data_IF_315467422641
#
_entry.id   IF_315467422641
#
_cell.length_a   1.000
_cell.length_b   1.000
_cell.length_c   1.000
_cell.angle_alpha   90.00
_cell.angle_beta   90.00
_cell.angle_gamma   90.00
#
_symmetry.space_group_name_H-M   'P 1'
#
loop_
_entity.id
_entity.type
_entity.pdbx_description
1 polymer ?
#
# COMPACT_ATOMS: atom_id res chain seq x y z
N UNK A 1 20.13 -0.83 -12.93
CA UNK A 1 18.51 -0.72 -11.80
C UNK A 1 18.88 0.66 -11.56
N UNK A 2 17.25 1.47 -11.12
CA UNK A 2 17.10 2.81 -10.43
C UNK A 2 16.81 2.06 -9.40
N UNK A 3 17.33 2.36 -8.03
CA UNK A 3 16.99 2.43 -6.56
C UNK A 3 16.78 3.63 -6.33
N UNK A 4 15.24 3.47 -5.69
CA UNK A 4 14.59 4.68 -4.88
C UNK A 4 13.97 4.21 -3.75
N UNK A 5 13.68 5.83 -3.11
CA UNK A 5 13.28 5.30 -1.74
C UNK A 5 11.84 4.51 -1.83
N UNK A 6 12.14 2.89 -0.47
CA UNK A 6 10.62 2.14 -0.87
C UNK A 6 10.23 2.67 0.65
N UNK A 7 8.71 2.22 0.94
CA UNK A 7 8.32 2.08 2.54
C UNK A 7 8.24 0.60 2.98
N UNK A 8 8.12 -0.16 3.75
CA UNK A 8 7.99 -1.58 4.06
C UNK A 8 6.60 -1.37 5.55
N UNK A 9 6.32 -2.64 5.99
CA UNK A 9 5.34 -2.35 7.31
C UNK A 9 5.94 -1.53 8.39
N UNK A 10 7.34 -1.82 8.69
CA UNK A 10 8.14 -1.28 9.89
C UNK A 10 9.51 -0.61 9.11
N UNK A 11 9.86 -1.00 7.51
CA UNK A 11 11.31 0.32 7.36
C UNK A 11 11.41 1.19 6.22
N UNK A 12 11.68 1.86 6.27
CA UNK A 12 11.95 3.18 5.21
C UNK A 12 13.29 2.42 4.49
N UNK A 13 12.91 1.84 3.19
CA UNK A 13 14.05 1.70 2.77
C UNK A 13 15.11 2.59 1.66
N UNK A 14 15.69 3.61 2.51
CA UNK A 14 16.63 4.54 2.09
C UNK A 14 17.71 4.16 0.61
N UNK A 15 17.46 4.71 -0.66
CA UNK A 15 18.38 4.25 -1.80
C UNK A 15 19.74 4.89 -1.69
N UNK A 16 20.22 3.73 -2.00
CA UNK A 16 22.28 3.86 -2.03
C UNK A 16 22.24 3.42 -3.77
N UNK A 17 23.02 3.81 -4.08
CA UNK A 17 23.79 3.71 -5.17
C UNK A 17 23.64 2.42 -5.73
N UNK A 18 24.22 0.74 -4.94
CA UNK A 18 23.57 -0.32 -5.37
C UNK A 18 22.57 -1.13 -4.65
N UNK A 19 21.83 -0.52 -3.90
CA UNK A 19 21.20 -0.86 -3.06
C UNK A 19 20.17 -0.55 -2.21
N UNK A 20 20.14 -0.65 -0.68
CA UNK A 20 19.31 0.25 0.02
C UNK A 20 19.91 -0.01 1.52
N UNK A 21 19.47 0.97 2.07
CA UNK A 21 19.66 0.94 3.29
C UNK A 21 18.54 0.45 3.90
N UNK A 22 18.18 -0.38 4.97
CA UNK A 22 17.06 -0.12 6.09
C UNK A 22 17.26 0.12 7.42
N UNK A 23 16.17 1.53 7.44
CA UNK A 23 15.94 2.23 8.74
C UNK A 23 14.66 2.00 9.03
N UNK A 24 13.96 2.15 10.54
CA UNK A 24 13.11 1.75 11.08
C UNK A 24 12.10 3.11 10.79
N UNK A 25 11.21 2.86 10.25
CA UNK A 25 9.98 4.41 9.87
C UNK A 25 9.49 5.09 10.70
N UNK A 26 9.30 4.72 12.05
CA UNK A 26 9.27 5.70 13.04
C UNK A 26 10.88 6.08 13.94
N UNK A 27 11.59 5.13 14.02
CA UNK A 27 12.62 5.66 15.03
C UNK A 27 13.72 5.96 14.52
N UNK A 28 13.65 5.57 13.25
CA UNK A 28 14.90 6.11 12.54
C UNK A 28 16.12 5.58 12.56
N UNK A 29 16.15 4.29 13.46
CA UNK A 29 17.35 3.34 13.94
C UNK A 29 17.68 2.74 12.52
N UNK A 30 19.06 2.41 12.46
CA UNK A 30 19.54 1.68 11.20
C UNK A 30 19.35 0.14 11.68
N UNK A 31 18.85 -0.69 10.71
CA UNK A 31 19.01 -1.94 10.78
C UNK A 31 20.02 -2.70 10.24
N UNK A 32 20.06 -2.31 8.81
CA UNK A 32 21.26 -2.80 7.78
C UNK A 32 21.15 -2.72 6.66
N UNK A 33 22.12 -3.02 5.83
CA UNK A 33 22.24 -2.89 3.93
C UNK A 33 21.79 -3.91 3.09
N UNK A 34 21.15 -3.92 2.13
CA UNK A 34 20.40 -4.85 1.19
C UNK A 34 21.74 -4.34 -0.13
N UNK A 35 22.94 -4.90 -0.69
CA UNK A 35 23.24 -4.51 -1.87
C UNK A 35 23.44 -5.71 -2.64
N UNK A 36 23.03 -4.95 -4.11
CA UNK A 36 22.40 -5.59 -5.37
C UNK A 36 23.68 -5.52 -5.96
N UNK A 37 23.96 -7.06 -6.96
CA UNK A 37 24.74 -6.63 -8.14
C UNK A 37 24.02 -7.55 -9.49
N UNK A 38 23.87 -6.31 -10.26
CA UNK A 38 23.45 -7.15 -11.24
C UNK A 38 24.01 -8.07 -12.31
N UNK A 39 23.80 -9.21 -12.59
CA UNK A 39 24.45 -10.08 -13.70
C UNK A 39 23.96 -10.46 -14.59
N UNK A 40 23.48 -10.07 -15.84
CA UNK A 40 22.51 -9.76 -16.69
C UNK A 40 20.83 -10.21 -16.38
N UNK A 41 20.59 -11.18 -16.64
CA UNK A 41 18.99 -11.34 -15.83
C UNK A 41 19.38 -12.02 -14.77
N UNK A 42 20.25 -12.27 -13.90
CA UNK A 42 20.18 -12.57 -12.10
C UNK A 42 20.27 -11.17 -11.31
N UNK A 43 20.36 -11.52 -10.13
CA UNK A 43 20.89 -10.15 -9.14
C UNK A 43 21.67 -11.33 -8.16
N UNK A 44 22.81 -11.03 -7.64
CA UNK A 44 23.23 -11.08 -6.48
C UNK A 44 23.16 -9.84 -4.93
N UNK A 45 22.64 -10.59 -3.76
CA UNK A 45 21.75 -9.76 -3.20
C UNK A 45 22.64 -10.30 -2.33
N UNK A 46 23.30 -9.34 -1.17
CA UNK A 46 24.06 -9.49 -0.22
C UNK A 46 23.62 -8.40 1.07
N UNK A 47 23.63 -8.98 2.11
CA UNK A 47 22.60 -8.43 3.56
C UNK A 47 23.65 -8.15 4.51
N UNK A 48 23.48 -7.03 5.45
CA UNK A 48 24.29 -7.13 6.43
C UNK A 48 23.31 -6.36 7.38
N UNK A 49 22.64 -7.24 8.33
CA UNK A 49 21.56 -7.17 9.69
C UNK A 49 22.26 -7.39 10.56
N UNK A 50 23.18 -7.98 11.02
CA UNK A 50 23.84 -8.42 12.01
C UNK A 50 22.55 -9.17 12.67
N UNK A 51 22.23 -9.41 14.02
CA UNK A 51 21.10 -9.91 14.50
C UNK A 51 19.58 -9.58 14.39
N UNK A 52 19.55 -8.95 13.52
CA UNK A 52 18.32 -7.92 12.46
C UNK A 52 17.72 -9.55 11.79
N UNK A 53 17.48 -10.30 12.20
CA UNK A 53 16.80 -11.29 10.84
C UNK A 53 15.29 -11.13 10.22
N UNK A 54 14.53 -10.60 11.46
CA UNK A 54 13.27 -10.27 10.99
C UNK A 54 12.74 -8.75 10.10
N UNK A 55 14.02 -7.95 10.50
CA UNK A 55 14.20 -6.44 9.67
C UNK A 55 14.23 -6.99 7.99
N UNK A 56 15.68 -8.07 7.89
CA UNK A 56 16.37 -8.18 6.99
C UNK A 56 15.55 -9.16 6.36
N UNK A 57 14.23 -10.23 6.33
CA UNK A 57 13.28 -10.62 5.45
C UNK A 57 12.56 -9.78 5.08
N UNK A 58 12.46 -8.75 5.74
CA UNK A 58 11.27 -7.80 5.34
C UNK A 58 11.99 -6.77 4.29
N UNK A 59 13.23 -6.27 4.65
CA UNK A 59 14.13 -5.88 3.57
C UNK A 59 14.18 -6.69 2.42
N UNK A 60 14.55 -8.01 2.09
CA UNK A 60 15.04 -8.71 1.49
C UNK A 60 13.62 -8.63 0.50
N UNK A 61 12.35 -9.03 1.02
CA UNK A 61 10.99 -9.70 0.36
C UNK A 61 10.84 -8.16 -0.28
N UNK A 62 11.07 -7.25 -0.04
CA UNK A 62 10.47 -5.83 -0.69
C UNK A 62 12.17 -5.63 -2.37
N UNK A 63 12.90 -6.10 -1.59
CA UNK A 63 13.97 -6.07 -2.71
C UNK A 63 13.84 -6.89 -4.01
N UNK A 64 13.34 -8.66 -3.43
CA UNK A 64 12.73 -9.07 -4.22
C UNK A 64 11.32 -8.86 -5.48
N UNK A 65 10.34 -7.92 -4.66
CA UNK A 65 9.16 -7.39 -5.61
C UNK A 65 9.91 -6.31 -6.42
N UNK A 66 10.98 -5.66 -5.92
CA UNK A 66 11.92 -4.68 -7.23
C UNK A 66 12.24 -5.44 -8.30
N UNK A 67 12.96 -6.74 -8.16
CA UNK A 67 13.67 -7.30 -9.19
C UNK A 67 12.63 -8.13 -10.15
N UNK A 68 12.04 -8.90 -9.62
CA UNK A 68 10.69 -9.32 -10.09
C UNK A 68 9.70 -8.86 -10.69
N UNK A 69 9.13 -8.08 -10.32
CA UNK A 69 8.18 -7.37 -11.31
C UNK A 69 8.62 -6.53 -11.82
N UNK A 70 9.27 -5.42 -11.75
CA UNK A 70 9.74 -4.23 -12.99
C UNK A 70 10.92 -4.66 -13.66
N UNK A 71 11.81 -5.67 -13.43
CA UNK A 71 13.17 -5.72 -14.09
C UNK A 71 13.51 -6.49 -14.89
N UNK A 72 12.48 -7.23 -15.01
CA UNK A 72 12.82 -8.75 -15.72
C UNK A 72 13.65 -10.16 -15.35
N UNK A 73 14.50 -9.52 -13.91
CA UNK A 73 15.14 -10.51 -13.37
C UNK A 73 14.25 -12.00 -13.35
N UNK A 74 14.84 -13.22 -13.29
CA UNK A 74 14.72 -14.39 -13.48
C UNK A 74 15.05 -15.21 -12.50
N UNK A 75 16.14 -14.18 -11.53
CA UNK A 75 16.54 -15.26 -10.77
C UNK A 75 17.45 -14.39 -9.72
N UNK A 76 17.69 -14.05 -8.44
CA UNK A 76 18.09 -13.70 -7.21
C UNK A 76 18.76 -14.70 -6.49
N UNK A 77 20.14 -14.46 -5.81
CA UNK A 77 21.35 -15.14 -5.30
C UNK A 77 21.32 -14.27 -3.99
N UNK A 78 20.15 -14.17 -2.54
CA UNK A 78 20.68 -13.50 -1.18
C UNK A 78 21.66 -14.44 -0.49
N UNK A 79 22.61 -14.14 -0.27
CA UNK A 79 23.28 -14.37 1.01
C UNK A 79 24.11 -15.70 0.56
N UNK A 80 23.79 -15.78 -0.63
CA UNK A 80 24.38 -17.65 -1.68
C UNK A 80 22.84 -18.06 -1.78
N UNK A 81 21.95 -18.27 -0.97
CA UNK A 81 20.61 -18.76 -1.04
C UNK A 81 19.83 -18.16 -2.52
N UNK A 82 19.58 -18.92 -3.75
CA UNK A 82 18.66 -19.25 -4.88
C UNK A 82 17.37 -18.81 -4.34
N UNK A 83 16.62 -17.80 -5.49
CA UNK A 83 15.23 -17.77 -5.52
C UNK A 83 14.74 -17.31 -6.65
N UNK A 84 14.04 -18.16 -7.13
CA UNK A 84 14.14 -18.17 -8.99
C UNK A 84 12.48 -17.15 -8.54
N UNK A 85 11.94 -16.63 -9.65
CA UNK A 85 10.62 -15.56 -10.18
C UNK A 85 9.81 -16.35 -10.39
N UNK A 86 9.82 -17.91 -10.62
CA UNK A 86 8.50 -18.42 -10.35
C UNK A 86 7.88 -18.91 -8.81
N UNK A 87 9.05 -19.48 -8.15
CA UNK A 87 8.97 -20.18 -6.70
C UNK A 87 8.70 -18.52 -5.75
N UNK A 88 9.10 -17.31 -6.34
CA UNK A 88 8.63 -16.13 -5.58
C UNK A 88 7.11 -15.91 -5.97
N UNK A 89 6.97 -15.93 -7.15
CA UNK A 89 5.27 -15.70 -7.53
C UNK A 89 4.35 -16.69 -6.75
N UNK A 90 4.88 -18.38 -6.78
CA UNK A 90 3.84 -18.87 -6.06
C UNK A 90 4.05 -18.54 -4.79
N UNK A 91 4.95 -18.09 -4.19
CA UNK A 91 4.76 -17.75 -2.17
C UNK A 91 3.71 -16.59 -2.30
N UNK A 92 4.02 -15.76 -3.71
CA UNK A 92 3.02 -14.33 -3.60
C UNK A 92 2.27 -13.94 -3.86
N UNK A 93 1.20 -15.49 -5.08
CA UNK A 93 0.39 -15.55 -5.18
C UNK A 93 -0.72 -16.36 -4.08
N UNK A 94 0.30 -16.98 -3.18
CA UNK A 94 -0.61 -17.92 -1.94
C UNK A 94 -0.56 -17.10 -0.94
N UNK A 95 0.22 -16.07 -0.77
CA UNK A 95 0.01 -14.69 0.03
C UNK A 95 -0.98 -13.86 -0.23
N UNK A 96 -1.07 -13.90 -1.33
CA UNK A 96 -2.36 -12.76 -1.72
C UNK A 96 -3.95 -13.92 -1.72
N UNK A 97 -3.76 -14.69 -2.24
CA UNK A 97 -4.77 -15.67 -1.72
C UNK A 97 -5.71 -15.78 -0.25
N UNK A 98 -4.25 -15.65 0.70
CA UNK A 98 -4.50 -16.29 2.00
C UNK A 98 -4.82 -14.50 2.23
N UNK A 99 -4.66 -13.25 1.83
CA UNK A 99 -5.30 -12.23 2.39
C UNK A 99 -6.66 -11.90 1.70
N UNK A 100 -7.08 -12.35 0.60
CA UNK A 100 -8.14 -11.90 -0.23
C UNK A 100 -8.92 -11.79 0.95
N UNK A 101 -10.14 -10.83 0.49
CA UNK A 101 -11.60 -10.46 1.32
C UNK A 101 -12.44 -10.54 0.45
N UNK A 102 -13.68 -10.55 0.60
CA UNK A 102 -14.98 -10.99 0.03
C UNK A 102 -15.91 -9.91 0.54
N UNK A 103 -16.94 -9.40 -0.21
CA UNK A 103 -18.44 -8.79 0.29
C UNK A 103 -18.84 -9.27 1.53
N UNK A 104 -18.88 -10.69 2.11
CA UNK A 104 -18.88 -11.40 3.46
C UNK A 104 -17.97 -10.81 4.19
N UNK A 105 -17.07 -10.41 4.18
CA UNK A 105 -16.25 -9.67 5.06
C UNK A 105 -16.01 -8.63 5.79
N UNK A 106 -17.63 -7.77 4.63
CA UNK A 106 -17.48 -6.54 4.94
C UNK A 106 -19.17 -6.25 5.14
N UNK A 107 -19.69 -7.48 5.29
CA UNK A 107 -21.35 -7.12 5.21
C UNK A 107 -21.81 -6.72 6.37
N UNK A 108 -21.05 -5.63 7.50
CA UNK A 108 -21.35 -5.20 8.46
C UNK A 108 -21.35 -3.49 7.88
N UNK A 109 -20.32 -3.17 7.25
CA UNK A 109 -19.99 -1.97 6.86
C UNK A 109 -20.73 -1.85 5.03
N UNK A 110 -20.43 -2.53 4.37
CA UNK A 110 -21.14 -2.60 2.80
C UNK A 110 -22.99 -1.91 2.95
N UNK A 111 -22.91 -0.97 2.34
CA UNK A 111 -24.36 -0.62 2.20
C UNK A 111 -25.09 0.07 3.09
N UNK A 112 -23.92 0.18 4.61
CA UNK A 112 -24.39 0.62 5.68
C UNK A 112 -24.34 2.38 5.81
N UNK A 113 -24.81 3.16 6.14
CA UNK A 113 -25.05 4.49 6.72
C UNK A 113 -23.98 5.29 7.31
N UNK A 114 -23.23 6.08 7.08
CA UNK A 114 -21.90 6.73 7.38
C UNK A 114 -21.77 8.27 7.93
N UNK A 115 -21.28 8.65 8.73
CA UNK A 115 -21.09 9.82 8.99
C UNK A 115 -19.47 10.06 8.91
N UNK A 116 -18.71 10.92 8.02
CA UNK A 116 -17.71 11.30 7.87
C UNK A 116 -16.87 12.75 8.12
N UNK A 117 -16.00 12.71 8.68
CA UNK A 117 -15.57 14.05 9.02
C UNK A 117 -14.29 14.32 7.71
N UNK A 118 -14.09 15.45 6.68
CA UNK A 118 -13.25 15.69 5.95
C UNK A 118 -11.88 16.34 6.75
N UNK A 119 -10.82 15.71 6.20
CA UNK A 119 -9.60 16.48 6.68
C UNK A 119 -8.76 16.50 5.56
N UNK A 120 -9.04 16.35 5.10
CA UNK A 120 -8.21 16.53 3.12
C UNK A 120 -9.48 16.40 2.49
N UNK A 121 -9.93 18.15 2.09
CA UNK A 121 -10.73 17.99 1.41
C UNK A 121 -10.88 18.42 -0.65
N UNK A 122 -11.52 18.35 -1.13
CA UNK A 122 -11.35 18.19 -2.51
C UNK A 122 -10.19 19.16 -3.32
N UNK A 123 -9.35 19.01 -4.18
CA UNK A 123 -8.33 19.98 -4.33
C UNK A 123 -7.20 20.47 -3.64
N UNK A 124 -7.13 19.76 -2.00
CA UNK A 124 -6.37 20.05 -1.25
C UNK A 124 -5.08 19.03 -1.73
N UNK A 125 -3.82 19.26 -1.34
CA UNK A 125 -2.43 18.75 -1.66
C UNK A 125 -2.51 17.50 -0.43
N UNK A 126 -1.61 16.62 -0.54
CA UNK A 126 -1.27 15.76 0.49
C UNK A 126 -0.51 16.30 1.15
N UNK A 127 -0.32 15.85 2.89
CA UNK A 127 0.81 16.61 3.78
C UNK A 127 1.97 16.58 3.38
N UNK A 128 2.48 14.95 3.04
CA UNK A 128 3.42 15.37 2.95
C UNK A 128 4.17 14.90 1.80
N UNK A 129 3.48 15.08 0.34
CA UNK A 129 3.12 14.80 -0.47
C UNK A 129 2.80 16.18 -1.58
N UNK A 130 3.43 17.44 -1.47
CA UNK A 130 2.41 18.32 -1.78
C UNK A 130 2.27 18.22 -3.69
N UNK A 131 2.43 17.66 -4.38
CA UNK A 131 2.64 16.90 -5.83
C UNK A 131 1.25 16.08 -5.77
N UNK A 132 0.49 15.46 -4.92
CA UNK A 132 -0.29 14.86 -5.17
C UNK A 132 -1.86 15.31 -4.35
N UNK A 133 -2.39 15.97 -5.44
CA UNK A 133 -3.54 17.08 -5.43
C UNK A 133 -5.07 15.86 -5.23
N UNK A 134 -5.64 15.67 -4.12
CA UNK A 134 -6.67 14.91 -3.69
C UNK A 134 -8.06 15.33 -4.94
N UNK A 135 -8.55 15.02 -5.47
CA UNK A 135 -9.15 14.62 -6.78
C UNK A 135 -10.93 14.41 -5.92
N UNK A 136 -10.91 14.18 -4.61
CA UNK A 136 -12.34 14.11 -4.01
C UNK A 136 -11.70 14.28 -2.78
N UNK A 137 -13.32 14.27 -1.87
CA UNK A 137 -13.09 14.83 -0.23
C UNK A 137 -12.23 13.59 -0.11
N UNK A 138 -11.61 13.45 1.32
CA UNK A 138 -10.90 12.60 2.12
C UNK A 138 -11.20 13.19 3.33
N UNK A 139 -11.58 11.81 4.20
CA UNK A 139 -11.52 11.79 5.75
C UNK A 139 -12.08 10.59 6.48
N UNK A 140 -12.02 10.86 7.72
CA UNK A 140 -12.20 9.77 8.18
C UNK A 140 -13.70 9.23 9.35
N UNK A 141 -13.94 8.37 9.75
CA UNK A 141 -15.21 8.24 10.20
C UNK A 141 -14.95 7.99 12.00
N UNK A 142 -15.76 8.98 12.52
CA UNK A 142 -15.04 9.07 13.64
C UNK A 142 -15.85 7.89 14.98
N UNK A 143 -14.99 7.60 15.74
CA UNK A 143 -15.25 6.72 16.68
C UNK A 143 -15.24 4.93 16.04
N UNK A 144 -14.64 4.85 14.39
CA UNK A 144 -14.80 3.89 14.29
C UNK A 144 -12.65 3.33 14.13
N UNK A 145 -12.82 2.58 14.85
CA UNK A 145 -11.18 2.22 14.91
C UNK A 145 -10.49 1.11 13.47
N UNK A 146 -9.33 1.86 13.18
CA UNK A 146 -9.02 1.03 11.93
C UNK A 146 -7.40 0.14 12.51
N UNK A 147 -6.86 -0.20 11.42
CA UNK A 147 -6.05 -1.66 11.91
C UNK A 147 -4.61 -1.13 12.36
N UNK A 148 -4.53 0.43 12.07
CA UNK A 148 -3.18 1.71 12.27
C UNK A 148 -3.28 1.70 14.01
N UNK A 149 -4.90 1.61 14.33
CA UNK A 149 -5.06 2.29 15.36
C UNK A 149 -5.39 3.85 15.35
N UNK A 150 -5.88 4.61 14.25
CA UNK A 150 -6.37 5.40 13.93
C UNK A 150 -7.98 5.19 13.28
N UNK A 151 -8.61 6.42 13.42
CA UNK A 151 -10.22 6.67 12.51
C UNK A 151 -10.33 6.25 10.93
N UNK A 152 -11.22 5.05 11.12
CA UNK A 152 -11.30 4.78 9.57
C UNK A 152 -10.95 5.89 8.68
N UNK A 153 -10.44 5.60 7.76
CA UNK A 153 -10.31 6.79 6.55
C UNK A 153 -11.11 6.39 5.72
N UNK A 154 -11.53 7.34 4.77
CA UNK A 154 -12.80 7.22 3.54
C UNK A 154 -12.22 8.26 2.59
N UNK A 155 -12.60 7.42 1.39
CA UNK A 155 -13.01 8.60 0.17
C UNK A 155 -14.10 8.70 0.31
N UNK A 156 -14.34 10.21 -0.16
CA UNK A 156 -15.85 10.48 -0.56
C UNK A 156 -16.16 10.80 -1.62
N UNK A 157 -17.10 9.84 -2.75
CA UNK A 157 -17.55 10.52 -3.87
C UNK A 157 -18.54 11.14 -4.26
N UNK A 158 -19.03 11.66 -5.03
CA UNK A 158 -19.87 12.53 -5.59
C UNK A 158 -19.98 14.15 -5.21
N UNK A 159 -19.82 14.66 -4.30
CA UNK A 159 -19.78 15.73 -3.91
C UNK A 159 -18.70 16.42 -4.84
N UNK A 160 -18.66 17.61 -5.09
CA UNK A 160 -17.59 18.41 -6.47
C UNK A 160 -17.55 19.84 -5.89
N UNK A 161 -17.71 19.79 -4.61
CA UNK A 161 -16.79 21.13 -3.74
C UNK A 161 -16.25 20.76 -1.99
N UNK A 162 -15.29 20.96 -1.79
CA UNK A 162 -14.99 21.15 -0.30
C UNK A 162 -16.17 21.19 0.82
N UNK A 163 -15.81 20.17 2.09
CA UNK A 163 -17.47 19.96 3.05
C UNK A 163 -16.50 19.92 4.40
N UNK A 164 -16.73 20.24 5.44
CA UNK A 164 -16.52 19.57 6.78
C UNK A 164 -16.69 17.83 7.01
N UNK A 165 -18.30 17.66 6.80
CA UNK A 165 -18.93 16.37 7.04
C UNK A 165 -19.68 16.13 5.97
N UNK A 166 -19.68 14.56 5.51
CA UNK A 166 -20.84 14.15 5.17
C UNK A 166 -21.65 13.05 5.68
N UNK A 167 -22.59 12.77 5.35
CA UNK A 167 -23.98 11.62 5.89
C UNK A 167 -24.01 10.73 4.08
N UNK A 168 -24.10 9.80 4.32
CA UNK A 168 -23.63 8.78 3.13
C UNK A 168 -23.87 7.60 3.00
N UNK A 169 -23.52 6.12 2.32
CA UNK A 169 -23.67 4.96 2.31
C UNK A 169 -22.14 4.26 2.13
N UNK A 170 -21.69 3.41 2.61
CA UNK A 170 -20.21 2.58 2.43
C UNK A 170 -20.65 2.07 0.84
N UNK A 171 -20.16 2.17 -0.21
CA UNK A 171 -20.43 1.58 -1.75
C UNK A 171 -19.33 0.73 -1.69
N UNK A 172 -18.63 1.11 -1.34
CA UNK A 172 -16.81 -0.06 -1.52
C UNK A 172 -16.15 0.01 -0.33
N UNK A 173 -14.79 -0.83 -0.47
CA UNK A 173 -14.16 -0.82 0.76
C UNK A 173 -12.67 -1.43 -0.27
N UNK A 174 -11.34 -0.44 -0.28
CA UNK A 174 -10.83 -1.15 -0.92
C UNK A 174 -9.80 -1.60 0.14
N UNK A 175 -9.51 -3.05 -0.19
CA UNK A 175 -8.67 -3.79 0.67
C UNK A 175 -7.55 -3.73 0.54
N UNK A 176 -6.40 -3.23 0.80
CA UNK A 176 -4.49 -3.51 0.50
C UNK A 176 -4.03 -4.37 1.59
N UNK A 177 -3.02 -5.39 0.70
CA UNK A 177 -2.21 -6.48 0.64
C UNK A 177 -1.17 -5.78 1.35
N UNK A 178 -0.89 -4.50 0.94
CA UNK A 178 0.61 -3.95 1.46
C UNK A 178 0.29 -3.07 2.75
N UNK A 179 -0.84 -2.87 3.43
CA UNK A 179 -1.43 -1.54 4.22
C UNK A 179 -1.84 -2.49 5.17
N UNK A 180 -2.05 -1.56 6.31
CA UNK A 180 -2.44 -2.49 7.82
C UNK A 180 -4.13 -1.48 8.13
N UNK A 181 -4.38 -1.23 6.96
CA UNK A 181 -5.77 -0.33 7.39
C UNK A 181 -6.16 -0.65 5.81
N UNK A 182 -7.67 -1.01 5.69
CA UNK A 182 -8.31 -1.13 4.55
C UNK A 182 -8.96 0.04 4.40
N UNK A 183 -9.41 0.62 2.82
CA UNK A 183 -10.13 2.70 2.83
C UNK A 183 -11.87 2.23 2.59
N UNK A 184 -12.28 3.34 3.18
CA UNK A 184 -13.62 2.70 2.52
C UNK A 184 -13.60 3.97 1.49
N UNK A 185 -14.87 3.80 0.95
CA UNK A 185 -15.85 4.29 -0.03
C UNK A 185 -16.96 4.87 0.30
N UNK A 186 -17.12 6.21 0.71
CA UNK A 186 -18.49 6.55 0.90
C UNK A 186 -18.97 7.12 -0.44
N UNK A 187 -20.32 7.65 -0.19
CA UNK A 187 -21.22 8.41 -1.45
C UNK A 187 -22.38 8.49 -0.81
N UNK A 188 -22.95 9.37 -1.98
CA UNK A 188 -24.70 10.01 -1.48
C UNK A 188 -25.33 8.56 -1.83
N UNK A 189 -26.65 8.02 -0.92
CA UNK A 189 -27.61 6.97 -1.04
C UNK A 189 -27.97 6.36 -2.02
N UNK A 190 -27.95 7.77 -3.54
CA UNK A 190 -28.56 7.54 -4.81
C UNK A 190 -27.09 7.57 -5.98
N UNK A 191 -25.87 7.81 -5.47
CA UNK A 191 -25.06 7.66 -6.44
C UNK A 191 -24.84 6.67 -6.46
N UNK A 192 -24.63 6.26 -8.09
CA UNK A 192 -24.24 4.51 -8.88
C UNK A 192 -23.09 4.63 -9.56
N UNK A 193 -22.00 3.84 -8.60
CA UNK A 193 -20.57 4.13 -9.95
C UNK A 193 -20.14 2.28 -9.57
N UNK A 194 -20.07 2.14 -10.74
CA UNK A 194 -19.39 1.22 -11.28
C UNK A 194 -17.89 0.60 -10.76
N UNK A 195 -17.47 -0.41 -10.47
CA UNK A 195 -15.94 -0.51 -10.12
C UNK A 195 -15.26 0.38 -10.70
N UNK A 196 -15.33 0.44 -12.39
CA UNK A 196 -13.86 0.36 -12.97
C UNK A 196 -14.01 2.46 -12.61
N UNK A 197 -15.30 3.22 -12.52
CA UNK A 197 -14.97 4.88 -12.03
C UNK A 197 -14.72 4.84 -10.71
N UNK A 198 -15.15 4.10 -9.77
CA UNK A 198 -14.18 4.34 -8.60
C UNK A 198 -12.80 3.79 -8.49
N UNK A 199 -12.39 2.76 -9.38
CA UNK A 199 -10.90 2.45 -9.47
C UNK A 199 -10.65 3.97 -9.88
N UNK A 200 -10.77 4.41 -11.29
CA UNK A 200 -10.15 5.53 -12.34
C UNK A 200 -9.99 6.66 -10.94
N UNK A 201 -11.34 7.03 -10.21
CA UNK A 201 -11.24 8.09 -9.54
C UNK A 201 -10.04 7.95 -8.24
N UNK A 202 -9.57 6.77 -8.11
CA UNK A 202 -9.49 6.27 -6.60
C UNK A 202 -7.45 5.93 -7.23
N UNK A 203 -7.46 6.06 -8.09
CA UNK A 203 -5.96 5.80 -8.90
C UNK A 203 -4.78 7.16 -8.57
N UNK A 204 -5.11 7.94 -8.28
CA UNK A 204 -4.22 8.60 -7.81
C UNK A 204 -3.47 8.79 -6.35
N UNK A 205 -4.15 7.40 -5.17
CA UNK A 205 -3.53 7.32 -4.89
C UNK A 205 -3.01 6.09 -4.47
N UNK A 206 -4.07 4.88 -5.13
CA UNK A 206 -4.08 3.84 -5.00
C UNK A 206 -3.29 2.89 -6.20
N UNK A 207 -2.78 3.85 -6.71
CA UNK A 207 -2.03 3.32 -7.78
C UNK A 207 -0.19 2.93 -7.13
N UNK A 208 0.01 3.42 -6.05
CA UNK A 208 0.70 3.45 -4.97
C UNK A 208 1.11 2.20 -4.08
N UNK A 209 -0.21 1.09 -4.13
CA UNK A 209 -0.85 0.23 -3.24
C UNK A 209 -1.14 -1.03 -4.05
N UNK A 210 -0.73 -2.26 -3.42
CA UNK A 210 -1.97 -3.58 -3.61
C UNK A 210 -3.04 -3.61 -3.37
N UNK A 211 -4.10 -3.82 -4.02
CA UNK A 211 -5.68 -3.71 -3.56
C UNK A 211 -6.30 -4.10 -4.15
N UNK A 212 -7.11 -4.81 -3.24
CA UNK A 212 -8.82 -4.71 -4.31
C UNK A 212 -9.79 -4.25 -3.59
N UNK A 213 -10.83 -4.16 -4.78
CA UNK A 213 -12.05 -3.53 -4.78
C UNK A 213 -13.28 -4.30 -4.46
N UNK A 214 -13.82 -4.02 -3.27
CA UNK A 214 -14.67 -5.11 -2.73
C UNK A 214 -15.71 -4.27 -2.71
N UNK A 215 -17.15 -4.02 -3.68
CA UNK A 215 -18.25 -3.76 -3.86
C UNK A 215 -19.66 -4.12 -2.92
#
# INVERSE_FOLDING_TARGET
>A
MIFKEKKTPTLLMMPLANGWRAVHKKYKNEYGTVICTEKGDTVEVVTDFGEFSTERAEAVESAAVMFFENNGVKEITVDGEKLTREAWREKEDARLNALHRTREDYKNVLGKPVHCVTDRPLGSAHPRYPEVIYPVNYGYVPGVMAGDNAEQDVYILGPTEPFKTFDGVVIAVVHRFNDVEDKWVAAEKTGVYTAEEILKILDFQEKYYESELIL
#
